data_IF_570208631928
#
_entry.id   IF_570208631928
#
_cell.length_a   1.000
_cell.length_b   1.000
_cell.length_c   1.000
_cell.angle_alpha   90.00
_cell.angle_beta   90.00
_cell.angle_gamma   90.00
#
_symmetry.space_group_name_H-M   'P 1'
#
loop_
_entity.id
_entity.type
_entity.pdbx_description
1 polymer ?
#
# COMPACT_ATOMS: atom_id res chain seq x y z
N UNK A 1 -27.94 -31.00 -26.15
CA UNK A 1 -27.79 -30.35 -25.48
C UNK A 1 -26.50 -30.64 -24.59
N UNK A 2 -25.40 -31.05 -25.64
CA UNK A 2 -24.09 -31.96 -24.81
C UNK A 2 -22.91 -30.83 -24.35
N UNK A 3 -23.28 -30.54 -22.89
CA UNK A 3 -22.44 -29.54 -22.77
C UNK A 3 -21.00 -29.96 -22.46
N UNK A 4 -20.05 -29.89 -23.76
CA UNK A 4 -18.70 -30.50 -24.46
C UNK A 4 -17.64 -29.80 -23.02
N UNK A 5 -18.13 -30.01 -21.74
CA UNK A 5 -16.89 -30.18 -21.00
C UNK A 5 -15.83 -31.19 -21.57
N UNK A 6 -15.18 -31.29 -21.66
CA UNK A 6 -13.97 -32.57 -21.89
C UNK A 6 -13.80 -32.88 -20.15
N UNK A 7 -14.76 -34.46 -19.97
CA UNK A 7 -14.04 -34.84 -18.93
C UNK A 7 -12.85 -35.26 -19.09
N UNK A 8 -11.73 -34.54 -18.42
CA UNK A 8 -10.57 -34.66 -17.81
C UNK A 8 -10.95 -35.62 -17.20
N UNK A 9 -9.63 -37.03 -18.03
CA UNK A 9 -9.96 -38.52 -17.14
C UNK A 9 -8.39 -38.71 -16.41
N UNK A 10 -7.46 -38.27 -16.83
CA UNK A 10 -6.02 -38.55 -16.31
C UNK A 10 -5.25 -37.40 -15.85
N UNK A 11 -4.49 -37.40 -14.62
CA UNK A 11 -3.58 -36.63 -14.57
C UNK A 11 -2.65 -36.41 -15.60
N UNK A 12 -1.86 -36.91 -16.15
CA UNK A 12 -1.45 -36.53 -17.34
C UNK A 12 -1.98 -35.76 -18.43
N UNK A 13 -3.23 -35.95 -18.44
CA UNK A 13 -3.90 -35.13 -19.33
C UNK A 13 -3.85 -33.29 -19.26
N UNK A 14 -4.24 -33.41 -17.88
CA UNK A 14 -4.28 -32.13 -17.07
C UNK A 14 -3.17 -31.48 -17.18
N UNK A 15 -1.82 -31.78 -16.55
CA UNK A 15 -0.50 -31.76 -16.99
C UNK A 15 -0.22 -30.96 -17.79
N UNK A 16 -0.52 -31.77 -19.54
CA UNK A 16 -0.13 -31.47 -20.80
C UNK A 16 -1.26 -30.29 -20.42
N UNK A 17 -2.27 -30.17 -20.39
CA UNK A 17 -3.11 -28.76 -20.52
C UNK A 17 -2.83 -27.54 -19.50
N UNK A 18 -1.99 -27.76 -18.17
CA UNK A 18 -1.66 -26.83 -17.87
C UNK A 18 -0.35 -25.72 -18.75
N UNK A 19 0.46 -27.12 -19.07
CA UNK A 19 2.26 -26.41 -19.96
C UNK A 19 1.60 -25.76 -21.16
N UNK A 20 0.42 -25.89 -21.56
CA UNK A 20 -0.28 -24.70 -23.03
C UNK A 20 -0.71 -23.59 -21.95
N UNK A 21 -1.54 -24.17 -20.93
CA UNK A 21 -2.64 -22.95 -20.34
C UNK A 21 -1.09 -21.44 -20.06
N UNK A 22 0.05 -22.41 -18.75
CA UNK A 22 1.15 -21.43 -18.59
C UNK A 22 2.13 -20.76 -19.70
N UNK A 23 1.92 -21.74 -20.80
CA UNK A 23 2.66 -20.64 -21.68
C UNK A 23 1.71 -19.90 -22.57
N UNK A 24 0.05 -19.64 -22.42
CA UNK A 24 -0.56 -18.79 -23.21
C UNK A 24 -0.65 -17.93 -21.75
N UNK A 25 -0.79 -17.67 -20.44
CA UNK A 25 -0.48 -16.86 -19.65
C UNK A 25 0.79 -15.88 -19.63
N UNK A 26 1.83 -16.41 -20.08
CA UNK A 26 3.05 -15.87 -20.23
C UNK A 26 3.29 -14.84 -21.25
N UNK A 27 2.54 -15.99 -22.33
CA UNK A 27 1.84 -14.45 -23.61
C UNK A 27 1.34 -13.33 -22.97
N UNK A 28 0.21 -13.45 -22.70
CA UNK A 28 -0.50 -12.74 -22.31
C UNK A 28 0.06 -11.21 -20.97
N UNK A 29 0.67 -11.97 -20.29
CA UNK A 29 1.84 -10.85 -20.01
C UNK A 29 2.57 -10.14 -20.14
N UNK A 30 3.26 -10.55 -21.36
CA UNK A 30 4.38 -9.96 -22.23
C UNK A 30 3.42 -8.94 -23.11
N UNK A 31 2.66 -9.17 -23.53
CA UNK A 31 1.54 -8.96 -24.45
C UNK A 31 1.42 -7.55 -23.27
N UNK A 32 0.56 -7.90 -22.38
CA UNK A 32 0.39 -6.98 -21.12
C UNK A 32 1.54 -5.57 -21.22
N UNK A 33 2.74 -6.19 -21.04
CA UNK A 33 3.85 -5.50 -20.55
C UNK A 33 4.11 -4.51 -21.61
N UNK A 34 3.99 -5.26 -22.91
CA UNK A 34 3.84 -4.41 -24.59
C UNK A 34 3.46 -3.08 -24.23
N UNK A 35 2.17 -3.48 -24.25
CA UNK A 35 1.16 -2.66 -24.67
C UNK A 35 1.18 -1.13 -23.48
N UNK A 36 1.56 -1.63 -21.98
CA UNK A 36 1.47 -0.43 -21.18
C UNK A 36 2.75 0.47 -21.67
N UNK A 37 4.25 -0.57 -22.32
CA UNK A 37 5.23 0.32 -22.72
C UNK A 37 4.99 1.61 -23.57
N UNK A 38 4.13 0.84 -25.03
CA UNK A 38 3.14 1.30 -25.92
C UNK A 38 2.65 2.13 -25.66
N UNK A 39 2.16 2.53 -24.55
CA UNK A 39 0.64 3.58 -24.16
C UNK A 39 2.09 4.97 -23.09
N UNK A 40 2.93 4.65 -22.83
CA UNK A 40 3.94 5.42 -21.88
C UNK A 40 4.67 6.03 -23.11
N UNK A 41 4.86 5.28 -24.34
CA UNK A 41 5.65 5.86 -25.58
C UNK A 41 4.68 7.11 -25.98
N UNK A 42 3.59 6.49 -26.23
CA UNK A 42 2.63 7.49 -26.73
C UNK A 42 2.26 8.68 -26.10
N UNK A 43 2.04 8.75 -24.81
CA UNK A 43 1.92 10.00 -23.74
C UNK A 43 2.96 10.94 -24.12
N UNK A 44 4.62 10.04 -23.94
CA UNK A 44 5.47 11.02 -24.42
C UNK A 44 5.67 11.50 -25.16
N UNK A 45 5.31 11.01 -26.85
CA UNK A 45 5.53 11.34 -28.18
C UNK A 45 4.08 12.34 -29.11
N UNK A 46 2.95 12.31 -27.71
CA UNK A 46 1.69 13.32 -27.77
C UNK A 46 2.28 14.90 -27.14
N UNK A 47 3.10 14.64 -25.94
CA UNK A 47 3.81 15.70 -24.92
C UNK A 47 4.58 16.39 -26.23
N UNK A 48 5.78 15.72 -27.05
CA UNK A 48 6.13 16.20 -27.64
C UNK A 48 6.28 17.10 -29.19
N UNK A 49 4.51 16.44 -29.71
CA UNK A 49 4.04 16.91 -30.57
C UNK A 49 2.95 18.05 -30.42
N UNK A 50 2.92 17.99 -29.02
CA UNK A 50 2.06 19.45 -28.48
C UNK A 50 3.34 20.40 -28.63
N UNK A 51 4.40 20.66 -28.49
CA UNK A 51 5.57 21.40 -27.62
C UNK A 51 5.88 21.66 -29.27
N UNK A 52 6.04 20.51 -30.20
CA UNK A 52 6.53 20.89 -31.58
C UNK A 52 5.20 21.89 -32.43
N UNK A 53 4.01 21.31 -31.88
CA UNK A 53 3.32 22.20 -32.43
C UNK A 53 3.32 23.69 -32.13
N UNK A 54 3.25 24.12 -30.77
CA UNK A 54 3.72 25.29 -29.37
C UNK A 54 4.84 26.21 -31.09
N UNK A 55 5.99 25.06 -30.92
CA UNK A 55 6.88 25.92 -31.59
C UNK A 55 6.62 26.22 -33.20
N UNK A 56 6.04 25.09 -33.95
CA UNK A 56 5.19 25.78 -35.47
C UNK A 56 5.01 27.20 -35.51
N UNK A 57 3.67 27.44 -34.31
CA UNK A 57 2.86 27.90 -34.08
C UNK A 57 3.51 29.46 -34.10
N UNK A 58 4.68 29.66 -33.55
CA UNK A 58 5.74 30.50 -32.67
C UNK A 58 6.30 31.12 -34.14
N UNK A 59 6.94 30.27 -35.11
CA UNK A 59 7.52 30.63 -36.28
C UNK A 59 6.50 30.70 -37.81
N UNK A 60 5.12 30.52 -37.46
CA UNK A 60 4.39 30.78 -38.75
C UNK A 60 3.78 32.38 -38.19
N UNK A 61 3.65 33.16 -37.01
CA UNK A 61 3.81 33.97 -36.61
C UNK A 61 5.00 35.41 -37.10
N UNK A 62 6.34 34.88 -36.76
CA UNK A 62 7.44 35.69 -37.13
C UNK A 62 7.33 35.55 -38.90
N UNK A 63 7.33 34.81 -39.56
CA UNK A 63 7.08 35.07 -40.66
C UNK A 63 6.29 35.50 -41.41
N UNK A 64 4.73 35.54 -40.63
CA UNK A 64 3.46 36.28 -41.19
C UNK A 64 3.79 38.01 -40.76
N UNK A 65 4.81 38.39 -39.53
CA UNK A 65 5.04 39.52 -38.97
C UNK A 65 6.20 40.38 -39.95
N UNK A 66 7.16 39.35 -40.72
CA UNK A 66 7.99 39.74 -41.44
C UNK A 66 7.66 39.96 -42.61
N UNK A 67 6.56 39.37 -43.30
CA UNK A 67 5.71 39.44 -44.91
C UNK A 67 4.86 40.60 -44.35
N UNK A 68 4.12 40.38 -43.69
CA UNK A 68 3.04 41.58 -43.46
C UNK A 68 3.06 42.74 -42.80
N UNK A 69 4.66 43.37 -42.20
CA UNK A 69 5.17 44.97 -42.56
C UNK A 69 5.13 45.16 -43.81
N UNK A 70 4.00 46.08 -44.18
CA UNK A 70 4.91 47.60 -45.01
C UNK A 70 5.81 48.01 -45.32
N UNK A 71 6.31 47.88 -46.89
CA UNK A 71 7.92 48.73 -46.53
C UNK A 71 7.90 50.01 -46.41
N UNK A 72 6.57 50.38 -45.99
CA UNK A 72 7.01 52.37 -45.76
C UNK A 72 7.54 52.32 -44.29
N UNK A 73 6.48 51.56 -43.35
CA UNK A 73 6.73 51.40 -42.00
C UNK A 73 8.23 51.26 -41.61
N UNK A 74 8.75 50.44 -42.01
CA UNK A 74 9.89 49.46 -42.38
C UNK A 74 11.46 49.86 -42.75
N UNK A 75 11.27 51.63 -43.46
CA UNK A 75 12.27 51.89 -44.14
C UNK A 75 13.17 52.42 -43.43
N UNK A 76 12.50 52.98 -41.92
CA UNK A 76 13.44 53.44 -40.86
C UNK A 76 14.00 52.69 -39.90
N UNK A 77 14.00 51.46 -39.56
CA UNK A 77 14.14 50.52 -38.74
C UNK A 77 15.25 49.44 -39.35
N UNK A 78 15.70 49.14 -40.52
CA UNK A 78 17.07 47.55 -41.00
C UNK A 78 16.98 48.19 -42.45
N UNK A 79 18.17 48.95 -42.72
CA UNK A 79 18.76 49.15 -44.13
C UNK A 79 19.35 47.67 -43.92
N UNK A 80 18.85 46.72 -45.04
CA UNK A 80 19.65 45.66 -45.96
C UNK A 80 19.28 43.99 -45.97
N UNK A 81 18.61 43.79 -45.10
CA UNK A 81 18.82 42.68 -44.25
C UNK A 81 17.68 42.14 -44.33
N UNK A 82 16.13 42.56 -44.88
CA UNK A 82 14.88 41.75 -44.96
C UNK A 82 15.01 40.02 -45.74
N UNK A 83 15.13 40.28 -47.26
CA UNK A 83 15.05 38.77 -47.43
C UNK A 83 15.42 37.97 -46.78
N UNK A 84 16.87 38.29 -46.89
CA UNK A 84 17.49 36.64 -45.82
C UNK A 84 16.92 36.57 -44.48
N UNK A 85 16.25 37.39 -44.07
CA UNK A 85 15.59 37.66 -42.88
C UNK A 85 14.76 36.32 -42.73
N UNK A 86 13.85 36.95 -44.05
CA UNK A 86 12.16 35.94 -44.78
C UNK A 86 12.97 34.85 -44.83
N UNK A 87 14.09 34.33 -45.44
CA UNK A 87 14.32 33.31 -45.68
C UNK A 87 14.37 32.55 -45.04
N UNK A 88 15.46 32.54 -43.74
CA UNK A 88 15.77 32.26 -42.45
C UNK A 88 14.82 31.49 -41.65
N UNK A 89 13.55 32.13 -41.11
CA UNK A 89 12.21 32.26 -40.85
C UNK A 89 11.45 30.90 -41.62
N UNK A 90 11.72 31.05 -43.07
CA UNK A 90 11.06 29.95 -43.78
C UNK A 90 11.54 28.87 -43.11
N UNK A 91 13.19 28.96 -43.60
CA UNK A 91 13.69 27.43 -43.29
C UNK A 91 13.62 26.85 -41.94
N UNK A 92 12.91 27.86 -40.88
CA UNK A 92 13.35 27.36 -39.37
C UNK A 92 11.60 26.94 -38.85
N UNK A 93 10.60 27.17 -39.65
CA UNK A 93 9.01 27.11 -40.07
C UNK A 93 9.05 25.63 -40.65
N UNK A 94 10.01 25.64 -41.85
CA UNK A 94 9.86 24.02 -42.91
C UNK A 94 10.80 22.96 -41.62
N UNK A 95 11.87 23.39 -40.99
CA UNK A 95 12.36 22.13 -40.06
C UNK A 95 11.06 21.95 -39.18
N UNK A 96 10.42 23.04 -38.63
CA UNK A 96 9.23 23.02 -37.59
C UNK A 96 8.53 22.06 -38.04
N UNK A 97 7.51 22.35 -39.50
CA UNK A 97 6.45 21.51 -40.19
C UNK A 97 7.10 20.05 -39.88
N UNK A 98 8.49 19.64 -40.73
CA UNK A 98 9.09 18.38 -40.82
C UNK A 98 8.86 17.81 -39.36
N UNK A 99 9.46 18.48 -38.26
CA UNK A 99 9.52 17.45 -36.74
C UNK A 99 8.23 17.44 -36.26
N UNK A 100 7.49 18.01 -36.55
CA UNK A 100 5.87 18.13 -36.04
C UNK A 100 4.76 16.93 -37.31
N UNK A 101 5.40 16.69 -38.26
CA UNK A 101 4.99 15.49 -39.01
C UNK A 101 5.29 14.37 -38.84
N UNK A 102 6.81 13.98 -38.57
CA UNK A 102 7.73 13.09 -37.84
C UNK A 102 6.61 12.65 -36.84
N UNK A 103 6.94 13.54 -35.58
CA UNK A 103 6.16 13.37 -34.60
C UNK A 103 4.43 13.34 -34.34
N UNK A 104 3.68 13.21 -35.41
CA UNK A 104 2.27 12.67 -36.13
C UNK A 104 2.35 11.65 -36.24
N UNK A 105 3.34 11.71 -37.17
CA UNK A 105 3.65 9.79 -37.80
C UNK A 105 3.79 8.80 -36.89
N UNK A 106 4.90 9.07 -35.82
CA UNK A 106 4.71 8.28 -34.55
C UNK A 106 3.79 8.02 -33.75
N UNK A 107 3.34 9.14 -33.22
CA UNK A 107 2.15 9.19 -32.60
C UNK A 107 0.92 7.83 -33.62
N UNK A 108 0.48 8.18 -35.19
CA UNK A 108 -0.31 7.30 -35.15
C UNK A 108 -0.29 6.33 -35.36
N UNK A 109 1.30 6.06 -35.72
CA UNK A 109 1.65 4.46 -35.50
C UNK A 109 1.61 3.81 -34.45
N UNK A 110 1.95 4.65 -33.17
CA UNK A 110 1.68 4.04 -31.40
C UNK A 110 0.40 3.60 -31.26
N UNK A 111 -0.52 4.45 -31.96
CA UNK A 111 -2.25 4.09 -31.61
C UNK A 111 -2.42 3.01 -32.50
N UNK A 112 -1.98 2.90 -33.60
CA UNK A 112 -2.52 1.60 -34.07
C UNK A 112 -1.56 0.40 -33.73
N UNK A 113 -0.43 0.16 -33.07
CA UNK A 113 0.45 -0.53 -32.57
C UNK A 113 -0.59 -0.96 -31.13
N UNK A 114 -1.00 0.11 -30.48
CA UNK A 114 -1.72 0.13 -29.06
C UNK A 114 -3.11 -0.76 -29.49
N UNK A 115 -3.79 -0.51 -30.22
CA UNK A 115 -4.91 -1.04 -30.63
C UNK A 115 -4.96 -2.88 -31.33
N UNK A 116 -3.71 -3.09 -32.17
CA UNK A 116 -3.70 -4.23 -32.15
C UNK A 116 -2.96 -5.39 -31.09
N UNK A 117 -2.21 -4.78 -30.39
CA UNK A 117 -2.35 -5.09 -29.02
C UNK A 117 -2.92 -5.39 -28.34
N UNK A 118 -4.07 -4.52 -27.71
CA UNK A 118 -5.01 -4.66 -27.16
C UNK A 118 -6.36 -5.29 -27.82
N UNK A 119 -6.34 -5.84 -28.89
CA UNK A 119 -7.29 -7.29 -29.69
C UNK A 119 -6.46 -8.17 -29.19
N UNK A 120 -5.07 -8.43 -29.44
CA UNK A 120 -4.39 -9.63 -29.14
C UNK A 120 -4.63 -9.92 -27.64
N UNK A 121 -4.57 -9.05 -26.91
CA UNK A 121 -5.12 -8.94 -25.39
C UNK A 121 -6.23 -9.28 -25.16
N UNK A 122 -7.09 -9.09 -25.77
CA UNK A 122 -8.57 -9.29 -25.80
C UNK A 122 -8.85 -11.32 -25.71
N UNK A 123 -8.05 -11.21 -27.32
CA UNK A 123 -8.31 -12.23 -28.14
C UNK A 123 -7.58 -13.69 -26.97
N UNK A 124 -6.74 -13.35 -26.18
CA UNK A 124 -5.79 -14.02 -25.32
C UNK A 124 -6.49 -14.90 -24.70
N UNK A 125 -8.11 -14.32 -23.96
CA UNK A 125 -9.18 -14.52 -23.58
C UNK A 125 -8.38 -14.49 -21.52
N UNK A 126 -9.21 -15.61 -20.87
CA UNK A 126 -8.74 -15.68 -19.53
C UNK A 126 -8.12 -16.86 -18.72
N UNK A 127 -6.59 -16.99 -19.83
CA UNK A 127 -6.10 -18.50 -19.39
C UNK A 127 -5.66 -18.43 -17.95
N UNK A 128 -5.55 -17.83 -17.04
CA UNK A 128 -5.44 -17.60 -15.46
C UNK A 128 -6.49 -17.82 -15.03
N UNK A 129 -7.60 -17.77 -15.46
CA UNK A 129 -8.96 -18.54 -14.76
C UNK A 129 -9.19 -19.82 -15.30
N UNK A 130 -8.59 -20.26 -16.62
CA UNK A 130 -8.65 -21.60 -17.25
C UNK A 130 -7.62 -22.41 -15.94
N UNK A 131 -6.12 -22.03 -16.15
CA UNK A 131 -5.58 -22.78 -14.93
C UNK A 131 -5.66 -22.69 -13.91
N UNK A 132 -6.50 -21.87 -13.23
CA UNK A 132 -7.51 -21.99 -11.98
C UNK A 132 -7.89 -23.02 -11.85
N UNK A 133 -8.83 -23.35 -12.98
CA UNK A 133 -9.59 -24.92 -12.76
C UNK A 133 -8.58 -25.72 -13.43
N UNK A 134 -8.25 -26.15 -13.84
CA UNK A 134 -7.21 -27.11 -13.96
C UNK A 134 -6.63 -26.97 -12.88
N UNK A 135 -6.00 -26.42 -12.03
CA UNK A 135 -5.53 -26.77 -10.55
C UNK A 135 -6.27 -27.73 -9.83
N UNK A 136 -7.57 -26.70 -9.71
CA UNK A 136 -8.42 -27.57 -8.91
C UNK A 136 -8.84 -28.83 -9.33
N UNK A 137 -9.39 -28.75 -10.11
CA UNK A 137 -8.96 -30.84 -11.24
C UNK A 137 -8.05 -31.72 -10.61
N UNK A 138 -6.49 -31.15 -10.80
CA UNK A 138 -5.22 -31.61 -10.41
C UNK A 138 -5.91 -32.18 -9.06
N UNK A 139 -6.00 -30.91 -8.10
CA UNK A 139 -5.90 -31.25 -6.60
C UNK A 139 -6.90 -32.46 -5.97
N UNK A 140 -8.24 -32.32 -6.65
CA UNK A 140 -9.16 -33.13 -6.36
C UNK A 140 -8.78 -34.81 -6.67
N UNK A 141 -7.87 -34.94 -7.78
CA UNK A 141 -7.61 -36.58 -8.23
C UNK A 141 -6.93 -36.55 -8.00
N UNK A 142 -6.07 -35.55 -7.28
CA UNK A 142 -4.50 -35.57 -6.67
C UNK A 142 -4.97 -36.54 -4.87
N UNK A 143 -6.24 -35.72 -4.06
CA UNK A 143 -6.69 -35.86 -3.34
C UNK A 143 -7.27 -37.49 -2.85
N UNK A 144 -8.01 -37.69 -4.04
CA UNK A 144 -8.79 -38.87 -4.32
C UNK A 144 -7.91 -40.31 -4.31
N UNK A 145 -6.67 -40.32 -5.18
CA UNK A 145 -5.82 -40.89 -5.55
C UNK A 145 -4.87 -41.28 -4.22
N UNK A 146 -4.52 -40.53 -3.33
CA UNK A 146 -4.10 -40.63 -2.13
C UNK A 146 -2.31 -40.38 -2.67
N UNK A 147 -1.37 -40.88 -1.63
CA UNK A 147 -0.01 -40.76 -2.01
C UNK A 147 0.43 -39.25 -1.20
N UNK A 148 1.74 -39.19 -1.26
CA UNK A 148 2.90 -38.36 -1.01
C UNK A 148 2.35 -36.91 -1.69
N UNK A 149 1.87 -36.87 -2.62
CA UNK A 149 1.19 -35.24 -2.94
C UNK A 149 0.14 -35.19 -2.36
N UNK A 150 -0.77 -36.28 -1.93
CA UNK A 150 -1.98 -35.57 -1.43
C UNK A 150 -1.31 -35.12 0.35
N UNK A 151 -0.85 -35.99 0.71
CA UNK A 151 -0.15 -35.85 2.23
C UNK A 151 0.50 -34.42 2.25
N UNK A 152 1.54 -34.29 1.01
CA UNK A 152 1.99 -32.81 1.19
C UNK A 152 1.04 -31.65 1.02
N UNK A 153 -0.06 -31.72 0.35
CA UNK A 153 -1.20 -30.66 0.28
C UNK A 153 -1.65 -31.10 1.77
N UNK A 154 -2.13 -31.87 2.24
CA UNK A 154 -2.55 -31.57 3.41
C UNK A 154 -1.74 -30.90 4.40
N UNK A 155 -0.50 -31.24 4.63
CA UNK A 155 0.43 -30.62 5.64
C UNK A 155 0.65 -29.01 4.95
N UNK A 156 0.22 -28.87 3.73
CA UNK A 156 0.42 -27.02 3.50
C UNK A 156 -0.71 -26.88 4.18
N UNK A 157 -1.97 -27.22 4.38
CA UNK A 157 -3.19 -26.72 4.47
C UNK A 157 -3.27 -26.83 5.97
N UNK A 158 -2.78 -27.65 7.19
CA UNK A 158 -2.90 -27.62 8.18
C UNK A 158 -1.64 -26.47 8.38
N UNK A 159 -1.21 -26.39 8.07
CA UNK A 159 0.21 -25.25 8.05
C UNK A 159 -0.54 -23.90 7.73
N UNK A 160 -1.19 -23.86 6.96
CA UNK A 160 -1.78 -22.38 6.47
C UNK A 160 -2.83 -22.52 7.33
N UNK A 161 -4.06 -23.32 7.86
CA UNK A 161 -4.76 -22.68 8.77
C UNK A 161 -4.22 -22.62 10.58
N UNK A 162 -3.09 -23.07 10.18
CA UNK A 162 -2.36 -22.59 11.88
C UNK A 162 -2.01 -21.21 11.73
N UNK A 163 -1.02 -21.11 10.34
CA UNK A 163 -0.77 -19.91 10.24
C UNK A 163 -1.95 -18.51 10.22
N UNK A 164 -2.74 -18.91 9.92
CA UNK A 164 -4.17 -18.24 9.71
C UNK A 164 -4.44 -17.90 10.89
N UNK A 165 -4.88 -19.00 11.64
CA UNK A 165 -5.36 -18.82 13.36
C UNK A 165 -4.62 -18.20 13.93
N UNK A 166 -3.14 -18.34 14.01
CA UNK A 166 -2.11 -16.96 14.78
C UNK A 166 -2.31 -15.72 14.21
N UNK A 167 -2.10 -15.50 13.07
CA UNK A 167 -2.32 -14.22 12.28
C UNK A 167 -3.84 -13.60 12.82
N UNK A 168 -4.32 -14.08 12.76
CA UNK A 168 -5.95 -13.66 13.51
C UNK A 168 -5.46 -13.36 15.19
N UNK A 169 -4.76 -14.02 16.01
CA UNK A 169 -4.91 -13.76 17.12
C UNK A 169 -4.11 -12.40 17.14
N UNK A 170 -2.67 -12.61 16.54
CA UNK A 170 -2.16 -11.37 16.29
C UNK A 170 -2.84 -9.70 16.29
N UNK A 171 -3.93 -9.85 15.41
CA UNK A 171 -4.50 -8.55 14.73
C UNK A 171 -5.65 -8.34 15.85
N UNK A 172 -6.08 -9.70 16.87
CA UNK A 172 -7.09 -9.44 17.90
C UNK A 172 -5.87 -8.38 18.78
N UNK A 173 -5.26 -9.06 19.00
CA UNK A 173 -4.03 -8.48 19.92
C UNK A 173 -3.75 -6.97 19.78
N UNK A 174 -3.02 -6.91 18.30
CA UNK A 174 -3.03 -5.23 17.74
C UNK A 174 -4.14 -4.13 17.95
N UNK A 175 -5.77 -4.64 17.64
CA UNK A 175 -6.83 -4.21 17.70
C UNK A 175 -6.54 -3.24 19.24
N UNK A 176 -6.24 -4.69 20.43
CA UNK A 176 -6.54 -4.19 21.81
C UNK A 176 -5.55 -3.08 22.04
N UNK A 177 -4.09 -3.76 22.13
CA UNK A 177 -3.30 -2.89 22.21
C UNK A 177 -3.56 -1.16 21.65
N UNK A 178 -3.73 -1.40 20.49
CA UNK A 178 -4.09 0.20 19.93
C UNK A 178 -4.84 1.22 20.66
N UNK A 179 -6.11 0.37 21.39
CA UNK A 179 -6.95 0.94 22.18
C UNK A 179 -6.41 1.10 23.77
N UNK A 180 -5.63 0.66 23.84
CA UNK A 180 -4.69 0.86 25.27
C UNK A 180 -3.74 1.91 24.67
N UNK A 181 -3.49 2.24 23.87
CA UNK A 181 -2.86 3.25 23.62
C UNK A 181 -3.05 4.55 23.75
N UNK A 182 -4.49 4.20 22.82
CA UNK A 182 -5.69 5.92 22.62
C UNK A 182 -5.65 6.18 23.87
N UNK A 183 -6.13 5.38 25.02
CA UNK A 183 -6.61 5.59 26.60
C UNK A 183 -5.07 6.50 27.14
N UNK A 184 -4.30 5.04 27.01
CA UNK A 184 -3.02 6.12 27.91
C UNK A 184 -2.51 7.50 26.99
N UNK A 185 -2.90 7.60 25.85
CA UNK A 185 -2.56 9.18 25.30
C UNK A 185 -3.63 10.26 25.72
N UNK A 186 -4.25 9.61 26.07
CA UNK A 186 -5.84 10.17 26.93
C UNK A 186 -5.16 10.80 28.33
N UNK A 187 -5.41 9.92 29.40
CA UNK A 187 -4.43 10.10 30.48
C UNK A 187 -3.64 10.84 30.62
N UNK A 188 -2.43 10.92 29.52
CA UNK A 188 -1.26 11.72 29.59
C UNK A 188 -1.97 13.26 29.21
N UNK A 189 -2.60 13.33 28.82
CA UNK A 189 -2.99 14.66 27.82
C UNK A 189 -3.93 15.76 28.87
N UNK A 190 -4.64 14.37 30.09
CA UNK A 190 -5.21 14.98 30.71
C UNK A 190 -4.08 15.52 32.39
N UNK A 191 -3.06 14.95 32.75
CA UNK A 191 -2.32 14.86 33.37
C UNK A 191 -1.53 15.85 33.25
N UNK A 192 -1.14 16.01 31.40
CA UNK A 192 -0.45 17.53 31.42
C UNK A 192 -1.41 18.61 31.81
N UNK A 193 -2.48 18.49 30.96
CA UNK A 193 -3.39 19.30 31.57
C UNK A 193 -3.53 20.19 33.08
N UNK A 194 -3.78 19.20 33.94
CA UNK A 194 -3.77 19.45 35.38
C UNK A 194 -2.49 19.92 35.94
N UNK A 195 -1.56 19.20 35.44
CA UNK A 195 0.05 19.93 35.36
C UNK A 195 0.16 21.25 35.18
N UNK A 196 0.10 21.56 33.82
CA UNK A 196 0.03 22.98 33.32
C UNK A 196 -0.92 24.27 34.21
N UNK A 197 -2.11 23.67 35.21
CA UNK A 197 -3.12 24.71 36.22
C UNK A 197 -2.58 24.79 37.46
N UNK A 198 -1.20 23.85 37.54
CA UNK A 198 -0.76 23.81 39.07
C UNK A 198 0.55 24.76 39.08
N UNK A 199 1.12 25.32 37.95
CA UNK A 199 1.99 26.03 37.83
C UNK A 199 1.42 27.68 38.00
N UNK A 200 0.33 27.94 37.41
CA UNK A 200 -0.19 29.18 37.71
C UNK A 200 -0.86 29.56 39.08
N UNK A 201 -1.40 28.47 39.82
CA UNK A 201 -1.48 28.46 41.51
C UNK A 201 -0.46 29.25 42.39
N UNK A 202 1.11 29.16 41.58
CA UNK A 202 2.26 29.64 41.91
C UNK A 202 1.98 31.13 41.48
N UNK A 203 1.27 31.91 40.38
CA UNK A 203 1.86 33.06 40.04
C UNK A 203 0.48 34.03 40.73
N UNK A 204 -0.70 33.65 41.30
CA UNK A 204 -1.14 34.05 42.29
C UNK A 204 -3.26 34.03 41.26
N UNK A 205 -3.75 33.48 42.26
CA UNK A 205 -5.45 33.67 42.23
C UNK A 205 -6.14 32.67 42.60
N UNK A 206 -6.97 32.10 43.76
CA UNK A 206 -8.05 31.84 43.80
C UNK A 206 -9.02 31.03 42.96
N UNK A 207 -9.56 30.59 43.76
CA UNK A 207 -11.13 29.21 43.33
C UNK A 207 -10.93 28.94 42.31
N UNK A 208 -11.24 29.56 41.45
CA UNK A 208 -11.42 29.10 39.93
C UNK A 208 -10.75 28.21 39.45
N UNK A 209 -8.68 28.22 39.87
CA UNK A 209 -7.71 27.60 39.51
C UNK A 209 -8.42 25.98 40.19
N UNK A 210 -8.61 26.17 41.26
CA UNK A 210 -9.30 24.83 42.13
C UNK A 210 -10.26 23.98 41.83
N UNK A 211 -11.08 24.94 41.12
CA UNK A 211 -12.32 23.91 40.36
C UNK A 211 -12.07 23.40 38.92
N UNK A 212 -11.12 24.14 38.50
CA UNK A 212 -10.60 23.29 37.02
C UNK A 212 -9.39 21.80 37.23
N UNK A 213 -9.14 22.04 38.01
CA UNK A 213 -7.81 21.21 38.62
C UNK A 213 -9.06 19.84 38.92
N UNK A 214 -9.78 19.87 40.26
CA UNK A 214 -10.65 18.87 40.13
C UNK A 214 -10.98 17.95 39.17
N UNK A 215 -11.62 19.10 38.12
CA UNK A 215 -12.54 18.32 36.69
C UNK A 215 -11.60 17.26 36.11
N UNK A 216 -9.83 18.27 35.99
CA UNK A 216 -9.26 17.22 34.99
C UNK A 216 -8.69 16.04 35.51
N UNK A 217 -8.39 16.29 36.88
CA UNK A 217 -8.17 15.11 37.85
C UNK A 217 -9.18 14.07 38.03
N UNK A 218 -10.32 14.25 38.07
CA UNK A 218 -11.64 13.23 37.84
C UNK A 218 -11.97 12.83 36.95
N UNK A 219 -11.70 13.49 35.69
CA UNK A 219 -11.46 12.81 34.49
C UNK A 219 -10.38 12.10 34.05
N UNK A 220 -9.12 12.46 34.46
CA UNK A 220 -7.93 11.40 34.75
C UNK A 220 -8.37 9.84 35.27
N UNK A 221 -8.87 10.28 36.30
CA UNK A 221 -8.90 9.07 37.24
C UNK A 221 -10.14 7.99 36.32
N UNK A 222 -11.26 8.40 35.64
CA UNK A 222 -12.33 7.39 34.93
C UNK A 222 -11.06 7.18 33.73
N UNK A 223 -10.50 7.97 32.74
CA UNK A 223 -9.54 7.62 31.96
C UNK A 223 -9.03 6.44 32.31
N UNK A 224 -8.34 6.16 33.06
CA UNK A 224 -7.33 5.14 33.94
C UNK A 224 -8.14 4.08 34.12
N UNK A 225 -9.52 3.84 34.41
CA UNK A 225 -10.18 2.79 35.19
C UNK A 225 -10.46 2.21 33.35
N UNK A 226 -10.84 2.79 32.24
CA UNK A 226 -10.57 2.74 30.93
C UNK A 226 -9.15 1.76 30.74
N UNK A 227 -8.29 2.30 30.84
CA UNK A 227 -6.72 1.74 30.52
C UNK A 227 -6.68 0.64 31.02
N UNK A 228 -7.06 0.48 32.71
CA UNK A 228 -7.53 -0.67 33.34
C UNK A 228 -7.68 -1.80 32.77
N UNK A 229 -8.97 -1.83 32.12
CA UNK A 229 -10.05 -2.44 31.70
C UNK A 229 -9.64 -2.78 30.18
N UNK A 230 -8.53 -1.66 29.33
CA UNK A 230 -8.36 -1.85 28.17
C UNK A 230 -7.05 -3.25 28.30
N UNK A 231 -6.03 -2.85 29.01
CA UNK A 231 -5.08 -3.60 29.53
C UNK A 231 -5.29 -4.39 30.28
N UNK A 232 -6.35 -5.51 30.90
CA UNK A 232 -6.85 -6.59 30.77
C UNK A 232 -7.18 -7.42 29.70
N UNK A 233 -8.03 -6.69 28.93
CA UNK A 233 -7.95 -7.22 27.69
C UNK A 233 -7.00 -7.48 26.71
N UNK A 234 -6.17 -6.50 26.62
CA UNK A 234 -5.40 -6.56 25.50
C UNK A 234 -3.57 -7.61 26.07
N UNK A 235 -3.85 -8.05 27.68
CA UNK A 235 -3.05 -9.19 27.75
C UNK A 235 -3.63 -10.62 27.91
N UNK A 236 -5.15 -10.73 27.71
CA UNK A 236 -5.82 -12.31 27.06
C UNK A 236 -5.42 -12.31 25.81
N UNK A 237 -5.50 -11.07 24.90
CA UNK A 237 -5.30 -11.74 23.51
C UNK A 237 -3.51 -11.97 23.26
N UNK A 238 -3.01 -11.34 24.30
CA UNK A 238 -1.40 -11.37 24.30
C UNK A 238 -1.25 -12.90 24.67
N UNK A 239 -1.48 -13.16 25.89
CA UNK A 239 -1.74 -14.67 26.39
C UNK A 239 -1.99 -15.64 24.93
N UNK A 240 -3.54 -15.95 24.11
CA UNK A 240 -3.88 -16.59 23.29
C UNK A 240 -2.71 -16.64 22.14
N UNK A 241 -1.76 -16.21 21.85
CA UNK A 241 -0.72 -15.27 21.01
C UNK A 241 0.53 -16.53 21.70
N UNK A 242 0.96 -15.98 22.75
CA UNK A 242 1.69 -17.04 23.92
C UNK A 242 1.25 -18.73 23.22
N UNK A 243 0.41 -19.22 23.25
CA UNK A 243 0.02 -20.46 22.94
C UNK A 243 0.57 -21.30 21.83
N UNK A 244 1.13 -20.13 20.83
CA UNK A 244 1.33 -20.42 19.54
C UNK A 244 3.07 -20.56 19.66
N UNK A 245 3.60 -19.24 20.52
CA UNK A 245 5.45 -19.35 20.16
C UNK A 245 5.03 -19.14 22.31
N UNK A 246 6.36 -20.05 22.32
CA UNK A 246 6.86 -19.80 23.95
C UNK A 246 7.83 -19.18 23.61
N UNK A 247 8.31 -18.02 22.58
CA UNK A 247 9.12 -17.21 22.37
C UNK A 247 9.15 -15.80 22.07
N UNK A 248 7.88 -15.55 21.88
CA UNK A 248 7.75 -13.79 22.24
C UNK A 248 8.00 -13.74 23.84
N UNK A 249 8.59 -12.24 24.27
CA UNK A 249 8.61 -12.18 25.37
C UNK A 249 7.63 -11.30 25.97
N UNK A 250 6.72 -11.90 25.43
CA UNK A 250 5.30 -11.05 26.02
C UNK A 250 5.25 -11.12 27.69
N UNK A 251 5.40 -12.64 27.97
CA UNK A 251 5.66 -13.34 29.43
C UNK A 251 6.10 -12.02 30.76
N UNK A 252 6.83 -10.95 30.38
CA UNK A 252 7.06 -10.03 31.33
C UNK A 252 6.04 -9.01 31.35
N UNK A 253 5.42 -8.88 30.07
CA UNK A 253 4.06 -7.72 30.13
C UNK A 253 3.05 -8.10 31.41
N UNK A 254 2.42 -9.36 31.15
CA UNK A 254 1.69 -10.25 31.91
C UNK A 254 1.63 -9.48 33.43
N UNK A 255 2.89 -9.48 33.92
CA UNK A 255 3.55 -9.23 35.77
C UNK A 255 3.15 -8.35 35.45
N UNK A 256 3.79 -7.07 34.84
CA UNK A 256 3.83 -6.25 34.46
C UNK A 256 3.05 -5.13 34.61
N UNK A 257 1.60 -5.80 34.20
CA UNK A 257 0.38 -4.50 34.46
C UNK A 257 0.05 -5.02 35.68
N UNK A 258 -0.20 -5.94 36.38
CA UNK A 258 -0.27 -5.96 37.48
C UNK A 258 0.69 -5.10 38.84
N UNK A 259 1.62 -5.04 38.36
CA UNK A 259 2.36 -4.34 39.52
C UNK A 259 2.02 -2.89 39.05
N UNK A 260 2.23 -2.22 37.76
CA UNK A 260 1.78 -0.83 37.69
C UNK A 260 0.56 -0.31 38.34
N UNK A 261 -0.58 -1.21 38.38
CA UNK A 261 -1.98 -0.59 38.66
C UNK A 261 -2.08 -0.56 40.08
N UNK A 262 -1.15 -1.34 40.70
CA UNK A 262 -0.92 -1.59 42.02
C UNK A 262 -0.61 -0.17 42.84
N UNK A 263 0.42 0.20 42.24
CA UNK A 263 1.39 1.42 42.30
C UNK A 263 1.40 2.87 41.57
N UNK A 264 0.45 2.67 40.42
CA UNK A 264 0.51 4.05 40.03
C UNK A 264 -0.80 4.83 40.15
N UNK A 265 -2.01 4.03 40.48
CA UNK A 265 -3.59 4.97 40.62
C UNK A 265 -3.95 5.27 42.55
N UNK A 266 -3.27 3.96 43.24
CA UNK A 266 -3.52 4.17 44.33
C UNK A 266 -3.72 5.29 44.99
N UNK A 267 -2.67 6.30 44.77
CA UNK A 267 -1.78 7.09 45.26
C UNK A 267 -1.42 8.38 44.41
N UNK A 268 -2.08 8.72 43.65
CA UNK A 268 -1.67 9.96 42.87
C UNK A 268 -2.76 11.44 43.03
N UNK A 269 -3.47 11.46 44.53
CA UNK A 269 -3.98 12.50 45.15
C UNK A 269 -3.75 13.41 45.37
N UNK A 270 -2.43 13.85 45.18
CA UNK A 270 -0.81 14.82 45.49
C UNK A 270 -0.77 15.30 45.01
N UNK A 271 -0.49 16.78 44.48
CA UNK A 271 0.21 17.61 43.96
C UNK A 271 1.88 17.03 43.71
N UNK A 272 2.71 16.19 45.02
CA UNK A 272 3.92 16.05 44.23
C UNK A 272 3.84 14.65 43.25
N UNK A 273 2.61 13.91 43.54
CA UNK A 273 2.71 12.39 42.47
C UNK A 273 2.08 12.46 41.09
N UNK A 274 1.92 13.89 40.66
CA UNK A 274 1.59 14.32 39.00
C UNK A 274 2.85 14.01 38.60
N UNK A 275 4.03 14.43 38.57
CA UNK A 275 5.10 14.19 37.89
C UNK A 275 5.46 12.56 37.82
N UNK A 276 5.43 12.57 38.38
CA UNK A 276 5.75 10.33 38.58
C UNK A 276 4.69 9.37 37.90
N UNK A 277 3.73 10.72 37.89
CA UNK A 277 2.13 9.86 37.44
C UNK A 277 2.59 9.60 35.49
N UNK A 278 2.70 10.97 35.60
CA UNK A 278 3.25 11.18 34.08
C UNK A 278 4.43 10.72 33.03
N UNK A 279 5.63 10.53 34.09
CA UNK A 279 6.65 10.07 33.55
C UNK A 279 6.23 8.12 33.59
N UNK A 280 6.08 7.91 34.30
CA UNK A 280 5.04 6.74 34.90
C UNK A 280 4.51 6.00 33.03
N UNK A 281 3.26 6.85 32.43
CA UNK A 281 2.35 6.86 31.85
C UNK A 281 3.11 6.77 30.46
N UNK A 282 4.04 7.65 30.48
CA UNK A 282 5.21 7.89 28.93
C UNK A 282 5.94 6.65 29.11
N UNK A 283 6.40 6.39 29.87
CA UNK A 283 7.01 4.80 29.76
C UNK A 283 6.01 3.70 29.30
N UNK A 284 4.80 3.67 29.84
CA UNK A 284 4.08 3.04 29.39
C UNK A 284 3.91 2.92 28.25
N UNK A 285 3.42 4.47 27.91
CA UNK A 285 2.88 4.49 26.21
C UNK A 285 4.26 3.45 25.11
N UNK A 286 5.41 3.69 25.78
CA UNK A 286 6.73 3.16 25.30
C UNK A 286 6.92 2.00 24.89
N UNK A 287 6.22 1.32 26.01
CA UNK A 287 6.33 -0.19 26.10
C UNK A 287 5.38 -1.08 25.07
N UNK A 288 4.09 -0.29 25.27
CA UNK A 288 2.39 -0.38 24.24
C UNK A 288 3.25 -0.17 22.72
N UNK A 289 3.62 0.52 22.83
CA UNK A 289 4.07 0.70 21.27
C UNK A 289 5.00 0.31 20.82
N UNK A 290 6.25 -0.21 21.50
CA UNK A 290 7.39 -1.22 21.29
C UNK A 290 6.13 -2.99 21.26
N UNK A 291 5.44 -2.96 21.92
CA UNK A 291 4.94 -4.48 21.76
C UNK A 291 3.74 -3.98 20.39
N UNK A 292 3.17 -2.86 19.94
CA UNK A 292 2.53 -2.72 19.08
C UNK A 292 3.31 -3.14 17.58
N UNK A 293 4.66 -2.59 17.60
CA UNK A 293 5.48 -2.75 16.56
C UNK A 293 6.37 -4.49 16.60
N UNK A 294 5.99 -5.22 17.60
CA UNK A 294 6.77 -6.59 17.59
C UNK A 294 5.41 -7.26 16.88
N UNK A 295 3.99 -6.82 17.26
CA UNK A 295 2.79 -7.57 16.77
C UNK A 295 2.85 -6.93 14.95
N UNK A 296 3.47 -6.16 14.52
CA UNK A 296 3.34 -5.88 13.42
C UNK A 296 4.45 -6.65 12.41
N UNK A 297 5.36 -6.59 13.03
CA UNK A 297 6.40 -7.09 12.46
C UNK A 297 5.98 -8.76 12.05
N UNK A 298 5.42 -9.18 13.36
CA UNK A 298 4.84 -10.73 13.47
C UNK A 298 3.64 -10.83 12.48
N UNK A 299 2.92 -9.96 11.87
CA UNK A 299 1.96 -10.38 11.82
C UNK A 299 1.94 -10.17 9.96
N UNK A 300 3.32 -9.44 9.49
CA UNK A 300 3.73 -9.39 8.01
C UNK A 300 4.48 -10.40 8.19
N UNK A 301 4.92 -11.24 9.07
CA UNK A 301 5.40 -12.67 9.11
C UNK A 301 4.68 -13.89 8.87
N UNK A 302 3.77 -13.66 9.71
CA UNK A 302 2.96 -14.56 9.23
C UNK A 302 1.85 -14.11 8.13
N UNK A 303 1.85 -13.40 7.60
CA UNK A 303 1.30 -12.95 6.00
C UNK A 303 2.16 -13.36 5.19
N UNK A 304 3.66 -13.25 4.94
CA UNK A 304 4.71 -13.92 4.59
C UNK A 304 4.69 -15.50 4.16
N UNK A 305 4.84 -15.85 5.54
CA UNK A 305 4.37 -17.52 5.75
C UNK A 305 3.68 -17.75 5.14
N UNK A 306 2.11 -17.01 5.02
CA UNK A 306 0.83 -18.03 4.40
C UNK A 306 0.97 -17.89 2.89
N UNK A 307 1.36 -16.54 2.32
CA UNK A 307 1.72 -16.38 0.77
C UNK A 307 2.43 -17.21 0.33
N UNK A 308 4.04 -17.56 1.03
CA UNK A 308 4.86 -18.73 0.87
C UNK A 308 4.18 -19.95 0.64
N UNK A 309 3.42 -20.25 1.67
CA UNK A 309 2.49 -21.46 1.63
C UNK A 309 1.76 -22.19 0.11
N UNK A 310 0.95 -20.62 -0.18
CA UNK A 310 0.54 -20.58 -1.29
C UNK A 310 0.77 -20.94 -2.41
N UNK A 311 1.99 -20.08 -2.36
CA UNK A 311 2.99 -20.21 -3.84
C UNK A 311 3.57 -21.90 -4.00
N UNK A 312 4.07 -22.53 -2.65
CA UNK A 312 4.62 -23.69 -2.80
C UNK A 312 3.17 -24.83 -3.28
N UNK A 313 2.11 -25.16 -2.68
CA UNK A 313 0.89 -25.48 -3.46
C UNK A 313 0.72 -25.17 -5.14
N UNK A 314 1.02 -23.87 -4.84
CA UNK A 314 0.70 -23.84 -6.97
C UNK A 314 1.89 -24.49 -7.45
N UNK A 315 3.01 -24.41 -6.82
CA UNK A 315 4.52 -25.44 -7.43
C UNK A 315 3.80 -26.64 -7.81
N UNK A 316 3.80 -27.42 -6.35
CA UNK A 316 3.54 -28.92 -6.71
C UNK A 316 2.24 -29.10 -7.28
N UNK A 317 1.36 -28.09 -7.76
CA UNK A 317 0.38 -28.42 -8.48
C UNK A 317 0.67 -28.04 -10.38
N UNK A 318 1.26 -26.84 -10.33
CA UNK A 318 2.21 -27.12 -11.80
C UNK A 318 3.12 -27.52 -12.01
N UNK A 319 3.99 -28.62 -11.16
CA UNK A 319 4.79 -29.43 -11.71
C UNK A 319 6.19 -28.84 -11.82
N UNK A 320 6.33 -27.82 -10.97
CA UNK A 320 7.89 -26.75 -11.17
C UNK A 320 8.94 -26.78 -9.62
#
# INVERSE_FOLDING_TARGET
MDTGEPAIRSLAEIDRMMEETVAAVEVKKSLARRLERSRRELDAERKRLSELQAVMNCEEKDVARLEGLSLANLFYTILGDKPAKVDKERQELLAAKLRRDEAAASVRTLQGDIEDLASRLAEAGRPEDDLWKLMEAKERLLREGGGPQAEALLDLDERKGRFAAERRETREALEAGRKVQAALERVLRSLESAHGWGVWDMIGGGLLATAAKHSNLDKARDEVHEVQSLMRRFQRELADIGSFTGDVNIGGFERFADYFFDGLFVDWMVQSKINASLDRTKEQLARVKSLIGSLEARERSLQARIAALAREREKLLVGE
#
